data_IF_259303927637
#
_entry.id   IF_259303927637
#
_cell.length_a   1.000
_cell.length_b   1.000
_cell.length_c   1.000
_cell.angle_alpha   90.00
_cell.angle_beta   90.00
_cell.angle_gamma   90.00
#
_symmetry.space_group_name_H-M   'P 1'
#
loop_
_entity.id
_entity.type
_entity.pdbx_description
1 polymer ?
#
# COMPACT_ATOMS: atom_id res chain seq x y z
N UNK A 1 0.96 15.63 17.70
CA UNK A 1 1.59 15.42 16.62
C UNK A 1 1.83 14.39 16.20
N UNK A 2 1.49 13.99 14.93
CA UNK A 2 1.12 12.86 14.05
C UNK A 2 1.89 12.83 12.71
N UNK A 3 2.58 13.70 13.17
CA UNK A 3 3.80 14.07 11.69
C UNK A 3 4.58 13.30 11.31
N UNK A 4 4.74 11.94 12.17
CA UNK A 4 5.66 10.57 11.89
C UNK A 4 5.41 9.34 11.75
N UNK A 5 3.49 9.16 11.51
CA UNK A 5 3.39 7.81 11.14
C UNK A 5 2.59 8.22 9.67
N UNK A 6 2.38 6.87 9.09
CA UNK A 6 1.38 7.26 7.74
C UNK A 6 -0.07 7.92 7.91
N UNK A 7 -0.49 7.44 9.03
CA UNK A 7 -1.90 8.32 8.70
C UNK A 7 -2.02 9.54 9.73
N UNK A 8 -2.89 10.22 9.57
CA UNK A 8 -2.94 11.52 10.69
C UNK A 8 -4.84 11.14 11.15
N UNK A 9 -4.89 10.86 12.42
CA UNK A 9 -5.67 10.10 13.04
C UNK A 9 -7.01 11.50 13.12
N UNK A 10 -8.00 11.36 12.88
CA UNK A 10 -9.05 12.82 12.90
C UNK A 10 -10.46 11.94 13.91
N UNK A 11 -10.90 12.69 14.58
CA UNK A 11 -11.80 12.44 15.55
C UNK A 11 -13.15 12.83 15.19
N UNK A 12 -13.85 11.72 14.55
CA UNK A 12 -15.20 12.44 13.83
C UNK A 12 -16.09 11.72 14.88
N UNK A 13 -17.82 12.60 14.73
CA UNK A 13 -18.88 12.46 15.75
C UNK A 13 -18.54 11.26 17.02
N UNK A 14 -18.36 9.95 16.37
CA UNK A 14 -18.28 8.92 17.25
C UNK A 14 -17.27 7.82 16.87
N UNK A 15 -16.29 7.86 15.71
CA UNK A 15 -15.49 7.03 15.69
C UNK A 15 -14.24 7.91 15.35
N UNK A 16 -13.08 7.58 15.37
CA UNK A 16 -11.88 8.02 15.14
C UNK A 16 -11.37 7.11 13.48
N UNK A 17 -11.23 8.48 12.84
CA UNK A 17 -10.70 8.12 11.40
C UNK A 17 -9.25 8.29 11.17
N UNK A 18 -8.50 7.41 9.76
CA UNK A 18 -7.78 7.55 9.87
C UNK A 18 -7.42 7.76 8.34
N UNK A 19 -6.70 8.78 7.91
CA UNK A 19 -6.38 9.19 6.45
C UNK A 19 -5.08 9.53 6.68
N UNK A 20 -4.35 8.98 5.31
CA UNK A 20 -3.30 9.01 4.70
C UNK A 20 -3.27 9.76 2.80
N UNK A 21 -2.15 9.68 2.56
CA UNK A 21 -2.07 10.26 0.89
C UNK A 21 -0.94 9.40 0.33
N UNK A 22 -0.96 9.05 -0.69
CA UNK A 22 0.56 8.01 -1.16
C UNK A 22 0.31 8.62 -2.86
N UNK A 23 1.04 8.95 -3.58
CA UNK A 23 1.43 8.93 -5.16
C UNK A 23 2.55 8.37 -5.51
N UNK A 24 1.84 7.91 -6.70
CA UNK A 24 2.45 7.30 -7.76
C UNK A 24 2.80 8.18 -9.08
N UNK A 25 4.36 8.52 -9.37
CA UNK A 25 4.65 9.05 -10.47
C UNK A 25 5.38 8.34 -11.52
N UNK A 26 5.02 8.98 -12.57
CA UNK A 26 5.46 7.75 -13.89
C UNK A 26 7.08 8.25 -14.17
N UNK A 27 7.82 7.46 -14.48
CA UNK A 27 9.26 7.51 -14.67
C UNK A 27 9.99 7.85 -13.07
N UNK A 28 9.50 7.60 -11.83
CA UNK A 28 9.83 7.45 -10.62
C UNK A 28 9.43 6.27 -9.82
N UNK A 29 8.03 5.94 -9.63
CA UNK A 29 7.45 4.67 -9.41
C UNK A 29 7.03 3.50 -10.46
N UNK A 30 7.03 3.98 -11.36
CA UNK A 30 6.56 3.17 -12.64
C UNK A 30 6.52 4.15 -13.94
N UNK A 31 6.01 2.84 -14.98
CA UNK A 31 6.33 3.17 -16.40
C UNK A 31 5.44 2.41 -16.93
N UNK A 32 4.76 2.74 -18.12
CA UNK A 32 4.51 1.78 -19.02
C UNK A 32 4.97 0.46 -19.60
N UNK A 33 5.99 0.28 -19.08
CA UNK A 33 6.51 -0.85 -19.81
C UNK A 33 7.38 -1.78 -18.08
N UNK A 34 7.39 -1.22 -17.15
CA UNK A 34 7.15 -2.16 -16.24
C UNK A 34 6.16 -2.77 -15.61
N UNK A 35 4.79 -1.85 -15.68
CA UNK A 35 3.59 -2.13 -15.34
C UNK A 35 1.79 -1.52 -16.25
N UNK A 36 1.15 -2.32 -16.50
CA UNK A 36 -0.11 -2.01 -17.04
C UNK A 36 -0.97 -0.91 -16.37
N UNK A 37 -1.88 -0.63 -16.81
CA UNK A 37 -2.28 0.39 -16.45
C UNK A 37 -3.48 -0.22 -15.59
N UNK A 38 -4.53 -1.42 -15.62
CA UNK A 38 -5.05 -2.23 -14.27
C UNK A 38 -4.14 -2.85 -13.85
N UNK A 39 -2.92 -2.61 -13.50
CA UNK A 39 -2.45 -3.60 -11.92
C UNK A 39 -1.61 -2.41 -11.39
N UNK A 40 -1.43 -1.40 -12.12
CA UNK A 40 -1.08 0.34 -11.49
C UNK A 40 -1.74 0.39 -11.07
N UNK A 41 -3.29 0.52 -11.47
CA UNK A 41 -4.38 1.12 -10.35
C UNK A 41 -5.00 -0.09 -9.10
N UNK A 42 -4.44 -1.35 -9.33
CA UNK A 42 -4.42 -2.01 -8.09
C UNK A 42 -3.45 -1.61 -7.10
N UNK A 43 -2.10 -1.22 -7.55
CA UNK A 43 -0.97 -0.99 -6.53
C UNK A 43 -1.39 0.26 -6.10
N UNK A 44 -1.91 1.16 -6.68
CA UNK A 44 -2.28 2.32 -5.89
C UNK A 44 -2.95 2.58 -5.10
N UNK A 45 -4.00 1.60 -4.92
CA UNK A 45 -5.11 1.28 -3.96
C UNK A 45 -4.45 0.60 -3.18
N UNK A 46 -3.65 -0.40 -3.42
CA UNK A 46 -3.19 -1.26 -2.23
C UNK A 46 -2.00 -0.50 -1.47
N UNK A 47 -1.31 0.21 -2.10
CA UNK A 47 -0.14 1.33 -1.21
C UNK A 47 -1.04 2.33 0.04
N UNK A 48 -2.49 2.29 -0.45
CA UNK A 48 -2.83 3.33 0.68
C UNK A 48 -3.66 3.04 1.45
N UNK A 49 -4.47 1.55 1.14
CA UNK A 49 -4.91 0.93 2.03
C UNK A 49 -3.54 0.11 3.27
N UNK A 50 -2.79 -0.50 2.57
CA UNK A 50 -1.86 -0.96 3.53
C UNK A 50 -1.22 -0.16 4.94
N UNK A 51 -0.90 1.64 4.40
CA UNK A 51 -0.95 2.06 5.49
C UNK A 51 -1.90 2.18 6.62
N UNK A 52 -3.11 2.46 5.94
CA UNK A 52 -4.72 2.13 6.76
C UNK A 52 -4.94 1.08 8.01
N UNK A 53 -4.47 -0.05 7.24
CA UNK A 53 -4.48 -1.39 7.85
C UNK A 53 -3.02 -1.33 8.91
N UNK A 54 -1.43 -1.43 8.39
CA UNK A 54 -0.44 -0.78 9.52
C UNK A 54 -1.01 0.07 10.84
N UNK A 55 -1.69 1.38 10.42
CA UNK A 55 -2.30 2.80 11.46
C UNK A 55 -3.02 1.83 11.94
N UNK A 56 -4.26 0.69 12.09
CA UNK A 56 -4.92 -0.45 12.70
C UNK A 56 -6.31 -0.14 12.32
N UNK A 57 -6.07 0.25 11.24
CA UNK A 57 -8.08 0.68 10.50
C UNK A 57 -8.62 -1.00 10.49
N UNK A 58 -9.56 -1.00 10.79
CA UNK A 58 -10.49 -2.11 10.82
C UNK A 58 -11.76 -2.37 9.41
N UNK A 59 -11.52 -1.11 8.83
CA UNK A 59 -12.56 -0.52 7.42
C UNK A 59 -12.12 0.81 6.73
N UNK A 60 -11.94 0.23 5.46
CA UNK A 60 -11.58 1.16 4.41
C UNK A 60 -12.84 2.11 3.78
N UNK A 61 -12.94 3.19 4.25
CA UNK A 61 -14.29 4.20 4.15
C UNK A 61 -14.74 4.53 2.37
N UNK A 62 -12.94 5.17 2.25
CA UNK A 62 -13.66 4.96 0.39
C UNK A 62 -12.03 5.72 0.29
N UNK A 63 -11.90 6.50 -1.25
CA UNK A 63 -10.43 6.90 -1.28
C UNK A 63 -10.87 8.02 -2.49
N UNK A 64 -9.90 9.13 -2.56
CA UNK A 64 -10.06 10.62 -3.26
C UNK A 64 -8.96 10.27 -4.53
N UNK A 65 -9.29 10.26 -5.36
CA UNK A 65 -8.25 10.38 -6.44
C UNK A 65 -8.06 11.14 -7.17
N UNK A 66 -6.71 12.00 -7.07
CA UNK A 66 -5.99 13.06 -8.21
C UNK A 66 -5.25 12.66 -8.91
N UNK A 67 -5.73 13.00 -10.12
CA UNK A 67 -4.94 12.35 -11.69
C UNK A 67 -4.67 13.43 -12.59
N UNK A 68 -3.50 13.19 -12.48
CA UNK A 68 -2.74 13.97 -13.60
C UNK A 68 -2.55 13.48 -14.85
N UNK A 69 -2.57 13.95 -16.13
CA UNK A 69 -2.28 12.91 -17.64
C UNK A 69 -1.94 14.23 -18.41
N UNK A 70 -0.68 13.54 -19.23
CA UNK A 70 -0.19 14.04 -20.60
C UNK A 70 -1.70 14.60 -21.16
N UNK A 71 -1.44 15.11 -22.16
CA UNK A 71 -2.25 15.19 -23.04
C UNK A 71 -3.07 14.15 -24.12
N UNK A 72 -1.86 13.68 -24.46
CA UNK A 72 -1.62 12.46 -25.43
C UNK A 72 -2.17 10.99 -24.29
N UNK A 73 -2.47 10.91 -23.30
CA UNK A 73 -2.61 9.53 -22.59
C UNK A 73 -3.72 9.33 -23.29
N UNK A 74 -3.99 7.87 -23.79
CA UNK A 74 -5.13 7.76 -24.24
C UNK A 74 -6.55 6.94 -23.43
N UNK A 75 -7.58 7.21 -23.64
CA UNK A 75 -8.98 6.60 -22.78
C UNK A 75 -8.67 5.67 -22.44
N UNK A 76 -8.58 4.78 -23.32
CA UNK A 76 -8.70 3.10 -22.86
C UNK A 76 -7.35 2.85 -21.79
N UNK A 77 -5.97 3.87 -21.79
CA UNK A 77 -5.51 3.82 -20.43
C UNK A 77 -5.95 4.36 -19.41
N UNK A 78 -6.83 5.17 -19.15
CA UNK A 78 -7.74 5.77 -17.85
C UNK A 78 -8.49 4.43 -17.68
N UNK A 79 -9.40 3.51 -18.56
CA UNK A 79 -10.52 2.86 -18.35
C UNK A 79 -9.84 1.87 -17.18
N UNK A 80 -8.91 1.44 -18.42
CA UNK A 80 -8.05 0.12 -17.54
C UNK A 80 -7.18 0.43 -16.10
N UNK A 81 -7.14 1.34 -15.74
CA UNK A 81 -6.44 2.00 -14.30
C UNK A 81 -7.52 2.02 -13.35
N UNK A 82 -8.70 2.69 -13.81
CA UNK A 82 -9.75 2.47 -12.79
C UNK A 82 -10.53 1.36 -12.77
N UNK A 83 -10.44 0.22 -13.79
CA UNK A 83 -10.65 -1.25 -13.58
C UNK A 83 -9.71 -1.79 -12.06
N UNK A 84 -8.78 -1.44 -12.38
CA UNK A 84 -7.89 -1.91 -11.60
C UNK A 84 -8.08 -1.35 -10.10
N UNK A 85 -7.94 -0.38 -9.92
CA UNK A 85 -8.67 0.62 -8.99
C UNK A 85 -9.80 -0.12 -8.07
N UNK A 86 -11.14 -0.38 -9.26
CA UNK A 86 -12.14 -0.91 -8.61
C UNK A 86 -12.42 -2.26 -8.04
N UNK A 87 -11.47 -2.79 -9.03
CA UNK A 87 -11.18 -4.68 -8.16
C UNK A 87 -10.18 -4.41 -6.73
N UNK A 88 -9.26 -3.51 -6.83
CA UNK A 88 -8.79 -3.16 -5.46
C UNK A 88 -9.93 -3.49 -4.40
N UNK A 89 -10.75 -2.49 -4.76
CA UNK A 89 -11.54 -1.51 -3.64
C UNK A 89 -12.89 -2.80 -3.41
N UNK A 90 -12.89 -3.26 -4.53
CA UNK A 90 -14.10 -4.58 -4.38
C UNK A 90 -13.54 -5.80 -3.36
N UNK A 91 -12.26 -5.69 -4.02
CA UNK A 91 -11.76 -6.85 -2.64
C UNK A 91 -10.84 -6.71 -0.81
N UNK A 92 -10.87 -5.26 -1.22
CA UNK A 92 -10.36 -4.58 0.52
C UNK A 92 -11.14 -3.70 1.03
N UNK A 93 -12.64 -3.18 0.33
CA UNK A 93 -13.35 -2.54 0.99
C UNK A 93 -13.21 -1.11 0.47
N UNK A 94 -14.05 -0.19 0.80
CA UNK A 94 -14.35 1.38 -0.12
C UNK A 94 -14.82 1.54 -0.93
N UNK A 95 -14.85 2.78 -1.21
CA UNK A 95 -15.75 2.75 -2.45
C UNK A 95 -14.39 4.56 -3.01
N UNK A 96 -14.74 4.77 -4.24
CA UNK A 96 -14.57 6.06 -4.95
C UNK A 96 -15.20 6.97 -4.89
N UNK A 97 -14.83 8.29 -3.65
CA UNK A 97 -15.70 9.50 -2.80
C UNK A 97 -15.57 10.05 -3.58
N UNK A 98 -14.78 10.21 -4.39
CA UNK A 98 -14.62 12.19 -5.54
C UNK A 98 -12.95 12.19 -5.86
N UNK A 99 -12.76 12.98 -6.91
CA UNK A 99 -11.24 13.24 -6.95
C UNK A 99 -11.13 14.21 -8.10
N UNK A 100 -10.35 14.67 -8.96
CA UNK A 100 -9.70 15.78 -9.56
C UNK A 100 -9.06 14.78 -10.67
N UNK A 101 -9.34 15.57 -12.11
CA UNK A 101 -8.44 15.35 -12.71
C UNK A 101 -8.03 16.61 -13.65
N UNK A 102 -6.60 16.52 -14.06
CA UNK A 102 -5.96 17.86 -14.20
C UNK A 102 -4.94 17.27 -15.66
N UNK A 103 -4.31 18.24 -16.36
CA UNK A 103 -3.24 18.55 -17.42
C UNK A 103 -1.86 17.95 -16.96
N UNK A 104 -0.82 17.70 -16.91
CA UNK A 104 0.50 17.42 -16.86
C UNK A 104 1.28 16.99 -17.55
N UNK A 105 2.51 17.03 -17.40
CA UNK A 105 3.85 16.19 -18.27
C UNK A 105 3.95 14.77 -18.14
N UNK A 106 4.04 14.43 -17.26
CA UNK A 106 4.12 12.80 -16.59
C UNK A 106 2.42 12.76 -16.18
N UNK A 107 2.47 11.28 -16.30
CA UNK A 107 1.36 10.81 -15.55
C UNK A 107 1.25 10.73 -13.72
N UNK A 108 0.53 11.17 -12.77
CA UNK A 108 0.53 11.28 -11.63
C UNK A 108 -1.12 10.79 -11.17
N UNK A 109 -0.76 9.34 -10.18
CA UNK A 109 -1.97 9.33 -9.69
C UNK A 109 -1.67 9.44 -7.95
N UNK A 110 -2.20 10.21 -7.74
CA UNK A 110 -2.53 10.98 -6.17
C UNK A 110 -3.82 10.40 -5.37
N UNK A 111 -3.73 9.63 -4.53
CA UNK A 111 -5.13 8.90 -3.56
C UNK A 111 -4.87 9.06 -2.28
N UNK A 112 -6.16 9.77 -1.56
CA UNK A 112 -6.21 10.16 -0.23
C UNK A 112 -7.31 8.96 0.31
N UNK A 113 -6.79 8.27 1.27
CA UNK A 113 -7.53 7.12 1.75
C UNK A 113 -8.36 7.01 3.36
N UNK A 114 -9.61 6.98 3.44
CA UNK A 114 -10.06 6.80 4.65
C UNK A 114 -10.32 5.54 5.57
N UNK A 115 -10.09 5.78 6.65
CA UNK A 115 -10.34 4.17 7.43
C UNK A 115 -11.33 4.67 8.57
N UNK A 116 -11.41 3.67 9.27
CA UNK A 116 -12.23 4.08 10.87
C UNK A 116 -11.28 2.99 11.14
N UNK A 117 -10.27 3.52 12.61
CA UNK A 117 -9.56 3.27 13.63
C UNK A 117 -10.63 2.02 14.23
N UNK A 118 -9.71 0.84 14.23
CA UNK A 118 -10.03 0.05 15.12
C UNK A 118 -9.79 -0.44 16.83
N UNK A 119 -10.06 -1.42 17.28
CA UNK A 119 -9.41 -1.85 18.53
C UNK A 119 -8.21 -1.68 19.08
N UNK A 120 -7.36 -1.81 18.00
CA UNK A 120 -5.86 -1.91 17.67
C UNK A 120 -5.37 -0.15 17.50
N UNK A 121 -4.67 0.44 18.31
CA UNK A 121 -3.81 1.10 17.81
C UNK A 121 -2.55 1.04 17.55
N UNK A 122 -1.74 0.70 16.36
CA UNK A 122 -0.70 0.78 15.84
C UNK A 122 0.17 1.66 15.17
N UNK A 123 1.16 1.65 15.80
CA UNK A 123 2.17 3.07 15.68
C UNK A 123 3.64 2.51 15.82
N UNK A 124 4.26 3.11 14.97
CA UNK A 124 5.49 3.16 14.71
C UNK A 124 6.28 2.65 16.27
N UNK A 125 6.09 3.66 16.92
CA UNK A 125 6.98 4.52 18.08
C UNK A 125 6.52 3.37 19.23
N UNK A 126 5.88 2.53 19.11
CA UNK A 126 5.12 1.34 19.85
C UNK A 126 5.78 0.38 20.82
N UNK A 127 7.05 0.45 19.43
CA UNK A 127 7.84 -1.18 19.57
C UNK A 127 8.94 -0.48 20.93
N UNK A 128 9.48 -1.80 21.94
CA UNK A 128 9.75 -1.69 22.79
C UNK A 128 11.46 -2.67 22.56
N UNK A 129 12.15 -3.17 23.29
CA UNK A 129 13.38 -3.47 23.14
C UNK A 129 13.13 -4.63 24.13
N UNK A 130 13.30 -5.69 22.98
CA UNK A 130 13.22 -7.22 22.99
C UNK A 130 11.90 -7.81 22.78
N UNK A 131 11.33 -7.08 21.96
CA UNK A 131 9.85 -7.67 21.74
C UNK A 131 10.05 -8.31 20.30
N UNK A 132 8.96 -9.32 20.35
CA UNK A 132 8.92 -10.51 18.77
C UNK A 132 8.89 -9.67 17.35
N UNK A 133 9.54 -9.24 16.44
CA UNK A 133 9.27 -8.78 15.65
C UNK A 133 8.37 -9.53 14.57
N UNK A 134 7.55 -9.41 13.96
CA UNK A 134 6.42 -10.73 13.10
C UNK A 134 6.48 -9.66 11.56
N UNK A 135 6.21 -10.71 10.72
CA UNK A 135 6.55 -10.33 9.33
C UNK A 135 5.12 -11.06 8.41
N UNK A 136 4.47 -10.18 7.72
CA UNK A 136 3.48 -10.94 6.70
C UNK A 136 3.99 -10.99 5.26
N UNK A 137 4.21 -12.18 4.96
CA UNK A 137 4.73 -12.22 3.32
C UNK A 137 6.06 -12.68 2.95
N UNK A 138 6.51 -12.60 1.79
CA UNK A 138 7.75 -12.69 1.39
C UNK A 138 8.70 -11.52 1.04
N UNK A 139 9.72 -10.93 2.04
CA UNK A 139 10.32 -9.79 1.45
C UNK A 139 11.10 -10.08 0.14
N UNK A 140 11.34 -8.85 -0.54
CA UNK A 140 12.28 -8.85 -1.76
C UNK A 140 11.63 -9.49 -2.76
N UNK A 141 10.24 -9.80 -2.90
CA UNK A 141 9.98 -10.05 -4.42
C UNK A 141 9.22 -9.65 -5.02
N UNK A 142 8.63 -7.97 -4.37
CA UNK A 142 8.24 -7.11 -5.30
C UNK A 142 9.83 -6.06 -5.90
N UNK A 143 10.85 -5.92 -5.23
CA UNK A 143 11.92 -5.41 -5.63
C UNK A 143 12.40 -6.52 -7.38
N UNK A 144 12.32 -7.82 -6.61
CA UNK A 144 13.02 -8.57 -7.33
C UNK A 144 11.81 -8.39 -8.98
N UNK A 145 10.78 -8.27 -9.20
CA UNK A 145 9.69 -8.53 -9.71
C UNK A 145 9.88 -6.82 -10.25
N UNK A 146 10.46 -5.92 -9.45
CA UNK A 146 10.50 -4.86 -10.46
C UNK A 146 11.56 -4.59 -11.22
N UNK A 147 13.21 -5.47 -10.95
CA UNK A 147 14.46 -5.13 -11.75
C UNK A 147 13.79 -6.10 -12.47
N UNK A 148 12.81 -7.23 -13.03
CA UNK A 148 13.08 -8.11 -13.56
C UNK A 148 12.20 -7.20 -14.84
N UNK A 149 10.69 -6.60 -14.54
CA UNK A 149 10.09 -5.70 -15.58
C UNK A 149 11.24 -4.79 -16.02
N UNK A 150 12.11 -3.74 -15.44
CA UNK A 150 13.00 -2.77 -14.91
C UNK A 150 13.94 -3.62 -16.46
N UNK A 151 14.02 -4.48 -16.67
CA UNK A 151 14.97 -5.65 -17.50
C UNK A 151 16.58 -4.59 -16.79
N UNK A 152 16.64 -4.40 -15.55
CA UNK A 152 18.01 -3.70 -14.74
C UNK A 152 18.89 -5.67 -14.70
N UNK A 153 19.64 -5.38 -14.99
CA UNK A 153 21.18 -6.36 -15.52
C UNK A 153 21.91 -6.63 -13.92
N UNK A 154 21.27 -6.90 -13.54
CA UNK A 154 22.16 -6.77 -11.94
C UNK A 154 21.84 -8.22 -11.40
N UNK A 155 20.83 -8.96 -12.12
CA UNK A 155 20.80 -10.55 -11.79
C UNK A 155 21.05 -11.20 -12.98
N UNK A 156 21.58 -11.07 -13.59
CA UNK A 156 21.62 -11.87 -15.08
C UNK A 156 22.84 -13.25 -14.81
N UNK A 157 23.85 -13.19 -13.69
CA UNK A 157 24.95 -13.99 -13.13
C UNK A 157 23.69 -15.14 -12.16
N UNK A 158 22.77 -14.77 -12.03
CA UNK A 158 21.75 -16.04 -10.95
C UNK A 158 20.26 -16.64 -12.24
N UNK A 159 20.55 -18.13 -11.95
CA UNK A 159 19.67 -18.55 -12.71
C UNK A 159 18.45 -18.40 -12.27
N UNK A 160 17.36 -17.92 -12.36
CA UNK A 160 16.02 -17.93 -11.58
C UNK A 160 14.73 -18.74 -12.29
N UNK A 161 14.10 -19.50 -11.68
CA UNK A 161 13.47 -20.26 -12.33
C UNK A 161 12.16 -19.76 -12.55
N UNK A 162 11.35 -19.89 -13.41
CA UNK A 162 10.07 -19.42 -14.05
C UNK A 162 9.11 -19.22 -13.03
N UNK A 163 8.62 -19.85 -12.08
CA UNK A 163 7.97 -19.56 -10.88
C UNK A 163 8.57 -18.73 -10.42
N UNK A 164 9.46 -18.36 -9.92
CA UNK A 164 9.87 -17.65 -8.67
C UNK A 164 9.58 -16.05 -10.19
N UNK A 165 9.91 -15.85 -11.14
CA UNK A 165 10.03 -14.95 -11.99
C UNK A 165 8.42 -14.67 -11.88
N UNK A 166 7.54 -15.13 -12.32
CA UNK A 166 6.26 -15.10 -12.24
C UNK A 166 5.67 -14.18 -10.59
N UNK A 167 6.06 -15.11 -9.81
CA UNK A 167 5.41 -14.47 -8.37
C UNK A 167 6.21 -13.22 -8.61
N UNK A 168 7.79 -13.36 -8.64
CA UNK A 168 7.96 -12.05 -8.51
C UNK A 168 7.19 -10.24 -9.41
N UNK A 169 6.69 -10.60 -10.20
CA UNK A 169 6.61 -10.19 -11.30
C UNK A 169 4.83 -9.47 -10.67
N UNK A 170 4.24 -10.91 -10.17
CA UNK A 170 3.12 -10.53 -9.74
C UNK A 170 3.11 -10.27 -8.44
N UNK A 171 4.10 -10.06 -7.34
CA UNK A 171 4.18 -9.43 -6.13
C UNK A 171 4.20 -7.98 -6.25
N UNK A 172 5.01 -7.27 -7.53
CA UNK A 172 5.75 -6.24 -7.72
C UNK A 172 4.46 -5.52 -8.40
N UNK A 173 3.67 -6.26 -9.63
CA UNK A 173 2.33 -5.42 -10.00
C UNK A 173 0.84 -5.49 -9.24
N UNK A 174 0.91 -6.91 -8.02
CA UNK A 174 -0.29 -6.97 -7.59
C UNK A 174 -0.21 -7.30 -6.14
N UNK A 175 0.24 -5.89 -5.54
CA UNK A 175 0.80 -6.38 -3.84
C UNK A 175 -0.54 -6.87 -2.89
N UNK A 176 -0.29 -7.44 -2.59
CA UNK A 176 -1.40 -8.09 -1.60
C UNK A 176 -1.39 -7.44 -0.16
N UNK A 177 -3.15 -7.68 0.36
CA UNK A 177 -2.74 -7.28 2.18
C UNK A 177 -3.36 -8.14 2.76
N UNK A 178 -2.98 -8.62 3.96
CA UNK A 178 -3.89 -9.37 4.81
C UNK A 178 -4.62 -8.73 5.87
N UNK A 179 -5.56 -8.21 6.00
CA UNK A 179 -6.55 -7.66 6.97
C UNK A 179 -6.59 -8.57 7.85
N UNK A 180 -6.85 -9.73 7.59
CA UNK A 180 -7.31 -10.95 9.07
C UNK A 180 -6.41 -10.89 9.89
N UNK A 181 -4.53 -11.01 9.45
CA UNK A 181 -3.83 -10.74 10.81
C UNK A 181 -3.78 -9.96 11.79
N UNK A 182 -4.82 -9.26 11.56
CA UNK A 182 -4.65 -8.22 12.68
C UNK A 182 -5.81 -8.72 13.54
N UNK A 183 -7.14 -9.27 12.87
CA UNK A 183 -8.08 -9.85 13.87
C UNK A 183 -7.59 -10.86 14.08
N UNK A 184 -6.71 -11.77 13.66
CA UNK A 184 -5.69 -13.26 14.64
C UNK A 184 -4.99 -12.69 15.96
N UNK A 185 -4.09 -11.61 15.45
CA UNK A 185 -3.45 -11.03 16.23
C UNK A 185 -4.50 -10.60 17.52
N UNK A 186 -5.33 -10.21 17.83
CA UNK A 186 -6.61 -9.23 18.20
C UNK A 186 -6.97 -10.57 19.26
N UNK A 187 -7.17 -12.02 18.33
CA UNK A 187 -7.81 -13.07 18.97
C UNK A 187 -6.96 -13.87 20.25
N UNK A 188 -5.87 -13.74 19.22
CA UNK A 188 -4.76 -14.28 20.35
C UNK A 188 -3.74 -13.68 21.81
N UNK A 189 -3.87 -12.16 21.66
CA UNK A 189 -3.12 -11.74 22.10
C UNK A 189 -3.30 -12.12 23.71
N UNK A 190 -2.41 -11.90 24.86
CA UNK A 190 -2.20 -12.81 26.03
C UNK A 190 -3.10 -11.62 26.99
N UNK A 191 -2.51 -10.23 26.66
CA UNK A 191 -3.46 -9.16 27.22
C UNK A 191 -4.64 -8.52 26.88
N UNK A 192 -5.61 -8.29 26.87
CA UNK A 192 -6.49 -7.42 26.25
C UNK A 192 -6.58 -6.10 26.39
N UNK A 193 -5.46 -5.78 27.60
CA UNK A 193 -5.58 -4.12 27.93
C UNK A 193 -4.52 -3.75 26.69
N UNK A 194 -3.71 -4.64 26.40
CA UNK A 194 -2.51 -4.10 25.23
C UNK A 194 -3.07 -3.17 24.08
N UNK A 195 -3.91 -2.09 24.01
CA UNK A 195 -4.50 -1.49 22.66
C UNK A 195 -3.45 -0.14 22.02
N UNK A 196 -2.17 -0.68 22.28
CA UNK A 196 -0.87 -0.10 21.52
C UNK A 196 0.21 -0.77 20.96
N UNK A 197 0.10 -1.34 19.95
CA UNK A 197 1.39 -2.55 19.73
C UNK A 197 2.14 -1.55 18.04
N UNK A 198 3.37 -1.83 18.07
CA UNK A 198 4.13 -1.33 17.00
C UNK A 198 4.26 -2.21 16.04
N UNK A 199 3.83 -1.35 15.13
CA UNK A 199 3.07 -1.46 13.40
C UNK A 199 3.70 -0.42 12.64
N UNK A 200 4.71 -0.97 11.49
CA UNK A 200 4.70 -0.11 10.43
C UNK A 200 4.19 -0.98 9.07
N UNK A 201 3.98 -0.72 7.75
CA UNK A 201 3.87 -1.49 6.59
C UNK A 201 5.62 -1.56 5.90
N UNK A 202 5.59 -2.46 5.21
CA UNK A 202 6.82 -2.04 4.20
C UNK A 202 6.81 -2.40 3.01
N UNK A 203 6.74 -0.59 2.52
CA UNK A 203 6.00 -0.19 0.85
C UNK A 203 7.48 -0.18 0.73
N UNK A 204 8.46 0.46 1.43
CA UNK A 204 10.14 0.52 1.02
C UNK A 204 11.11 -0.28 1.81
N UNK A 205 10.47 -1.36 1.94
CA UNK A 205 11.38 -2.48 1.82
C UNK A 205 11.98 -2.90 3.64
N UNK A 206 12.14 -4.02 3.80
CA UNK A 206 12.01 -4.72 5.29
C UNK A 206 13.16 -4.06 6.10
N UNK A 207 14.16 -3.58 5.20
CA UNK A 207 15.49 -2.63 5.90
C UNK A 207 14.21 -1.31 6.36
N UNK A 208 14.09 -0.07 5.70
CA UNK A 208 13.25 0.42 5.84
C UNK A 208 12.52 0.04 7.40
N UNK A 209 11.24 -0.28 7.21
CA UNK A 209 10.37 -0.78 8.05
C UNK A 209 11.05 -1.11 9.48
N UNK A 210 11.81 -1.75 9.52
CA UNK A 210 12.66 -2.37 10.84
C UNK A 210 13.79 -1.19 11.39
N UNK A 211 13.88 -0.02 10.21
CA UNK A 211 14.86 1.57 11.42
C UNK A 211 13.19 1.92 11.40
N UNK A 212 12.16 2.10 10.67
CA UNK A 212 10.92 2.51 11.39
C UNK A 212 10.40 1.81 12.85
N UNK A 213 10.97 1.23 12.82
CA UNK A 213 9.92 0.36 14.71
C UNK A 213 11.55 0.66 15.66
N UNK A 214 12.30 0.88 15.15
CA UNK A 214 13.93 0.81 15.78
C UNK A 214 13.68 2.48 16.91
#
# INVERSE_FOLDING_TARGET
NQTSDDCALIKAINEKLLINNDSLVENVHFNDFTICPHDLGWKAVISNISDLISSGSHKTIGITISLILPVKTEWEWVEELYKGIDKALKKYGGIILGGDCSLGNVKTISITALGIQGELELHRSACKPGEIILTTGIHGLSKLGFMIQSKLNSYNNVSLSERLIKKSIDHFCRPRLYPNILKKLLKTRPNKKIKKIGCTDSSDGLFQALQDLA
#
